data_IF_560307581255
#
_entry.id   IF_560307581255
#
_cell.length_a   1.000
_cell.length_b   1.000
_cell.length_c   1.000
_cell.angle_alpha   90.00
_cell.angle_beta   90.00
_cell.angle_gamma   90.00
#
_symmetry.space_group_name_H-M   'P 1'
#
loop_
_entity.id
_entity.type
_entity.pdbx_description
1 polymer ?
#
# COMPACT_ATOMS: atom_id res chain seq x y z
N UNK A 1 43.68 -41.84 -31.98
CA UNK A 1 42.82 -39.98 -33.02
C UNK A 1 42.46 -39.87 -31.55
N UNK A 2 43.12 -38.56 -31.07
CA UNK A 2 42.04 -38.05 -30.15
C UNK A 2 41.09 -37.25 -30.23
N UNK A 3 39.15 -37.18 -29.69
CA UNK A 3 38.65 -36.56 -29.23
C UNK A 3 37.64 -36.17 -28.30
N UNK A 4 38.10 -35.81 -27.04
CA UNK A 4 37.81 -34.97 -26.40
C UNK A 4 36.00 -34.23 -25.99
N UNK A 5 36.22 -34.37 -24.87
CA UNK A 5 35.07 -33.58 -24.35
C UNK A 5 34.07 -32.50 -25.02
N UNK A 6 32.87 -32.54 -24.46
CA UNK A 6 32.06 -30.85 -24.12
C UNK A 6 30.75 -31.73 -23.19
N UNK A 7 30.56 -31.49 -22.24
CA UNK A 7 29.44 -31.15 -21.37
C UNK A 7 28.81 -30.04 -21.37
N UNK A 8 27.77 -29.27 -21.43
CA UNK A 8 27.21 -27.66 -21.58
C UNK A 8 26.19 -28.46 -20.72
N UNK A 9 26.59 -28.31 -19.48
CA UNK A 9 25.22 -27.88 -18.41
C UNK A 9 24.91 -26.75 -18.42
N UNK A 10 23.44 -25.82 -18.65
CA UNK A 10 23.12 -24.72 -19.17
C UNK A 10 22.66 -24.50 -17.45
N UNK A 11 23.21 -23.45 -16.86
CA UNK A 11 22.67 -23.34 -15.12
C UNK A 11 21.68 -22.06 -15.67
N UNK A 12 20.18 -21.84 -15.75
CA UNK A 12 19.18 -21.42 -15.87
C UNK A 12 19.50 -20.21 -14.65
N UNK A 13 20.32 -19.20 -14.24
CA UNK A 13 19.76 -18.32 -13.08
C UNK A 13 18.95 -17.52 -13.23
N UNK A 14 17.58 -18.38 -12.35
CA UNK A 14 16.29 -17.13 -12.07
C UNK A 14 16.73 -16.12 -11.40
N UNK A 15 16.67 -15.05 -11.96
CA UNK A 15 16.34 -13.87 -10.75
C UNK A 15 15.31 -13.52 -10.34
N UNK A 16 15.18 -14.41 -9.03
CA UNK A 16 13.94 -14.30 -8.14
C UNK A 16 13.99 -12.61 -8.26
N UNK A 17 13.01 -11.90 -8.46
CA UNK A 17 12.89 -10.70 -7.86
C UNK A 17 11.92 -10.71 -6.47
N UNK A 18 12.39 -10.86 -5.79
CA UNK A 18 12.42 -10.38 -4.25
C UNK A 18 11.54 -9.15 -4.17
N UNK A 19 9.86 -9.58 -4.29
CA UNK A 19 9.48 -7.54 -3.86
C UNK A 19 9.76 -8.00 -2.27
N UNK A 20 10.23 -6.19 -1.09
CA UNK A 20 10.42 -6.57 0.17
C UNK A 20 8.59 -6.55 0.79
N UNK A 21 8.73 -7.58 1.39
CA UNK A 21 7.47 -7.63 1.97
C UNK A 21 7.13 -6.61 3.34
N UNK A 22 6.73 -5.99 3.46
CA UNK A 22 6.16 -5.14 4.45
C UNK A 22 4.89 -6.26 5.79
N UNK A 23 5.88 -5.96 6.79
CA UNK A 23 4.89 -6.48 8.09
C UNK A 23 4.60 -5.91 8.91
N UNK A 24 2.98 -5.86 9.09
CA UNK A 24 2.53 -4.95 10.12
C UNK A 24 2.15 -5.38 10.97
N UNK A 25 1.93 -5.08 12.34
CA UNK A 25 1.82 -5.51 13.44
C UNK A 25 -0.16 -5.54 13.72
N UNK A 26 -0.80 -6.58 13.15
CA UNK A 26 -2.58 -6.01 13.29
C UNK A 26 -2.73 -5.62 14.99
N UNK A 27 -3.70 -4.43 14.64
CA UNK A 27 -3.93 -3.79 16.05
C UNK A 27 -3.28 -2.68 16.63
N UNK A 28 -2.18 -2.89 15.76
CA UNK A 28 -1.20 -0.79 16.17
C UNK A 28 -1.30 -0.36 15.46
N UNK A 29 -1.11 0.81 15.77
CA UNK A 29 -1.51 1.93 15.05
C UNK A 29 0.16 2.35 14.17
N UNK A 30 0.18 2.66 13.20
CA UNK A 30 1.14 2.74 11.99
C UNK A 30 0.79 4.03 11.29
N UNK A 31 2.20 4.21 10.69
CA UNK A 31 2.43 5.73 9.73
C UNK A 31 3.19 4.93 8.18
N UNK A 32 2.23 5.10 7.51
CA UNK A 32 2.75 4.44 6.18
C UNK A 32 3.15 5.85 4.56
N UNK A 33 4.18 5.63 4.10
CA UNK A 33 4.53 6.99 3.24
C UNK A 33 4.82 6.14 2.06
N UNK A 34 4.25 6.81 1.00
CA UNK A 34 4.07 6.28 -0.28
C UNK A 34 3.99 6.92 -1.60
N UNK A 35 3.93 6.21 -2.88
CA UNK A 35 3.42 6.89 -4.33
C UNK A 35 2.04 6.35 -4.43
N UNK A 36 0.54 6.97 -4.81
CA UNK A 36 -0.49 6.29 -4.91
C UNK A 36 -0.22 5.57 -6.37
N UNK A 37 -0.74 4.04 -6.11
CA UNK A 37 -0.83 3.66 -7.70
C UNK A 37 -1.81 3.02 -8.15
N UNK A 38 -2.99 3.04 -7.23
CA UNK A 38 -4.31 3.13 -7.39
C UNK A 38 -5.45 3.40 -6.68
N UNK A 39 -6.36 4.10 -7.21
CA UNK A 39 -7.80 4.70 -6.15
C UNK A 39 -8.63 3.83 -6.83
N UNK A 40 -9.57 3.38 -6.05
CA UNK A 40 -10.87 2.46 -5.75
C UNK A 40 -11.73 2.81 -5.14
N UNK A 41 -12.99 3.40 -5.05
CA UNK A 41 -13.67 4.40 -4.30
C UNK A 41 -14.89 3.78 -4.79
N UNK A 42 -15.36 2.30 -5.41
CA UNK A 42 -16.84 1.96 -6.31
C UNK A 42 -17.41 1.44 -5.10
N UNK A 43 -16.97 0.70 -4.43
CA UNK A 43 -17.69 0.29 -2.60
C UNK A 43 -18.27 1.21 -2.43
N UNK A 44 -17.97 2.50 -2.13
CA UNK A 44 -18.29 3.49 -1.40
C UNK A 44 -19.57 4.23 -1.83
N UNK A 45 -20.45 3.30 -3.17
CA UNK A 45 -21.48 3.50 -3.22
C UNK A 45 -22.38 2.69 -2.70
N UNK A 46 -22.05 1.99 -1.92
CA UNK A 46 -22.80 0.85 -1.53
C UNK A 46 -22.23 0.62 -0.06
N UNK A 47 -21.70 1.69 0.66
CA UNK A 47 -21.17 1.97 2.14
C UNK A 47 -20.05 0.78 2.37
N UNK A 48 -19.80 0.57 1.29
CA UNK A 48 -18.34 -0.19 1.54
C UNK A 48 -16.61 0.74 1.71
N UNK A 49 -15.76 0.07 1.78
CA UNK A 49 -14.58 1.24 1.90
C UNK A 49 -13.72 1.13 0.10
N UNK A 50 -13.39 2.85 0.51
CA UNK A 50 -12.35 2.74 -0.43
C UNK A 50 -11.58 2.45 -0.19
N UNK A 51 -10.45 2.13 -1.20
CA UNK A 51 -9.28 1.59 -1.07
C UNK A 51 -8.10 2.24 -2.11
N UNK A 52 -7.18 3.11 -1.57
CA UNK A 52 -5.97 3.31 -2.17
C UNK A 52 -5.16 2.22 -1.79
N UNK A 53 -4.11 2.36 -2.70
CA UNK A 53 -3.26 1.24 -3.09
C UNK A 53 -1.88 2.17 -2.96
N UNK A 54 -1.08 2.14 -2.27
CA UNK A 54 0.73 2.90 -1.90
C UNK A 54 1.38 1.88 -2.63
N UNK A 55 2.24 1.96 -3.31
CA UNK A 55 3.82 1.62 -2.59
C UNK A 55 4.83 2.62 -2.13
N UNK A 56 5.27 2.09 -0.98
CA UNK A 56 6.16 2.78 0.06
C UNK A 56 7.59 2.89 -0.41
N UNK A 57 8.47 3.43 -0.08
CA UNK A 57 9.86 3.32 -0.62
C UNK A 57 10.62 2.76 -0.62
N UNK A 58 10.62 1.53 -0.01
CA UNK A 58 10.89 0.61 -0.14
C UNK A 58 11.01 -0.61 -1.24
N UNK A 59 9.50 -0.10 -1.93
CA UNK A 59 9.49 -0.99 -2.99
C UNK A 59 7.78 -2.23 -2.58
N UNK A 60 7.43 -1.94 -1.32
CA UNK A 60 5.99 -2.61 -0.95
C UNK A 60 5.07 -2.35 -1.47
N UNK A 61 3.79 -2.66 -1.49
CA UNK A 61 2.31 -2.76 -1.32
C UNK A 61 1.88 -2.54 -0.30
N UNK A 62 0.89 -0.92 0.31
CA UNK A 62 -0.05 -1.18 0.86
C UNK A 62 -0.90 -0.82 0.97
N UNK A 63 -2.56 -1.09 1.66
CA UNK A 63 -3.64 -0.52 1.18
C UNK A 63 -4.36 0.57 2.22
N UNK A 64 -4.67 1.61 2.35
CA UNK A 64 -5.35 2.55 2.91
C UNK A 64 -6.64 2.21 2.68
N UNK A 65 -7.64 2.07 3.75
CA UNK A 65 -8.76 1.80 3.54
C UNK A 65 -9.73 2.55 4.40
N UNK A 66 -10.84 2.90 3.16
CA UNK A 66 -11.39 4.95 4.16
C UNK A 66 -13.04 3.89 3.73
N UNK A 67 -13.43 4.66 5.00
CA UNK A 67 -14.99 3.75 5.10
C UNK A 67 -15.87 5.04 3.84
N UNK A 68 -16.69 4.69 3.19
CA UNK A 68 -17.40 5.79 3.01
C UNK A 68 -18.36 6.50 3.46
N UNK A 69 -18.60 6.52 4.40
CA UNK A 69 -19.33 7.40 5.17
C UNK A 69 -17.93 8.37 6.05
N UNK A 70 -17.10 9.24 5.33
CA UNK A 70 -16.36 10.02 5.95
C UNK A 70 -16.66 10.88 7.18
N UNK A 71 -17.93 11.37 6.84
CA UNK A 71 -18.34 12.33 8.12
C UNK A 71 -18.45 11.80 9.38
N UNK A 72 -18.69 10.37 9.75
CA UNK A 72 -18.37 9.96 10.55
C UNK A 72 -16.99 9.46 11.18
N UNK A 73 -16.19 9.75 10.49
CA UNK A 73 -15.11 9.31 10.62
C UNK A 73 -13.80 10.70 11.60
N UNK A 74 -13.36 10.55 12.26
CA UNK A 74 -12.66 11.49 13.03
C UNK A 74 -11.24 12.04 12.25
N UNK A 75 -10.66 10.90 11.78
CA UNK A 75 -9.27 11.10 10.58
C UNK A 75 -9.21 12.48 10.16
N UNK A 76 -8.20 13.17 10.44
CA UNK A 76 -7.87 14.61 9.49
C UNK A 76 -8.03 13.51 8.12
N UNK A 77 -8.15 14.93 7.24
CA UNK A 77 -7.13 15.23 5.97
C UNK A 77 -8.24 14.00 4.97
N UNK A 78 -9.42 13.24 5.08
CA UNK A 78 -10.42 12.44 3.95
C UNK A 78 -10.70 13.06 3.25
N UNK A 79 -10.65 14.24 3.24
CA UNK A 79 -11.61 14.95 1.85
C UNK A 79 -10.44 14.94 0.55
N UNK A 80 -9.34 14.49 0.81
CA UNK A 80 -8.78 14.58 -0.37
C UNK A 80 -8.77 13.75 -0.97
N UNK A 81 -9.72 12.08 -0.83
CA UNK A 81 -9.47 10.85 -0.97
C UNK A 81 -10.25 10.97 -2.54
N UNK A 82 -11.31 11.96 -2.63
CA UNK A 82 -11.85 11.93 -4.01
C UNK A 82 -10.62 12.78 -4.99
N UNK A 83 -9.28 13.43 -4.62
CA UNK A 83 -8.70 14.22 -5.34
C UNK A 83 -7.40 13.34 -5.40
N UNK A 84 -7.16 12.39 -5.11
CA UNK A 84 -5.88 11.14 -5.00
C UNK A 84 -6.05 10.70 -6.51
N UNK A 85 -4.83 10.82 -7.29
CA UNK A 85 -4.59 10.11 -8.47
C UNK A 85 -3.46 9.06 -7.96
N UNK A 86 -3.51 8.22 -9.30
CA UNK A 86 -1.85 7.54 -9.26
C UNK A 86 -0.70 8.29 -9.39
N UNK A 87 0.56 8.65 -9.10
CA UNK A 87 1.82 9.54 -8.71
C UNK A 87 1.57 10.17 -7.72
N UNK A 88 0.77 10.32 -7.02
CA UNK A 88 0.26 11.59 -5.95
C UNK A 88 1.15 10.84 -5.00
N UNK A 89 2.01 11.44 -3.55
CA UNK A 89 2.82 11.20 -2.71
C UNK A 89 1.53 11.18 -1.89
N UNK A 90 1.61 10.08 -0.67
CA UNK A 90 0.68 10.44 0.34
C UNK A 90 1.42 10.36 1.79
N UNK A 91 0.75 10.49 3.04
CA UNK A 91 1.08 9.71 4.82
C UNK A 91 -0.29 9.77 4.81
N UNK A 92 -0.04 8.39 5.68
CA UNK A 92 -1.50 8.03 6.05
C UNK A 92 -1.08 7.30 7.48
N UNK A 93 -1.83 7.54 8.74
CA UNK A 93 -1.98 7.06 10.01
C UNK A 93 -2.98 6.36 10.39
N UNK A 94 -2.97 4.84 10.96
CA UNK A 94 -3.68 4.17 10.75
C UNK A 94 -4.46 3.06 11.77
N UNK A 95 -4.97 2.87 12.22
CA UNK A 95 -4.50 0.94 12.62
C UNK A 95 -4.74 0.08 11.64
N UNK A 96 -3.31 -1.00 11.72
CA UNK A 96 -3.40 -2.20 11.13
C UNK A 96 -4.46 -3.10 10.91
N UNK A 97 -4.97 -3.29 10.20
CA UNK A 97 -6.39 -4.05 9.87
C UNK A 97 -6.00 -5.66 9.51
N UNK A 98 -4.77 -5.42 8.98
CA UNK A 98 -4.47 -6.93 8.07
C UNK A 98 -3.01 -6.24 7.82
N UNK A 99 -1.77 -7.51 7.25
CA UNK A 99 -0.63 -7.24 7.58
C UNK A 99 0.17 -6.29 6.75
N UNK A 100 -0.39 -5.99 5.82
CA UNK A 100 -0.46 -4.77 4.97
C UNK A 100 -1.32 -3.08 4.71
N UNK A 101 -2.11 -3.55 5.83
CA UNK A 101 -3.33 -2.59 5.44
C UNK A 101 -3.47 -1.49 6.70
N UNK A 102 -4.01 -0.27 6.67
CA UNK A 102 -4.34 0.39 7.71
C UNK A 102 -5.71 1.13 7.45
N UNK A 103 -6.21 1.08 8.48
CA UNK A 103 -7.36 2.04 8.58
C UNK A 103 -7.55 3.17 9.02
N UNK A 104 -7.60 4.42 8.69
CA UNK A 104 -7.21 6.01 9.51
C UNK A 104 -8.62 6.41 10.40
N UNK A 105 -9.49 5.53 9.97
CA UNK A 105 -11.26 5.72 10.75
C UNK A 105 -11.51 5.19 12.23
N UNK A 106 -10.61 3.96 12.27
CA UNK A 106 -10.33 3.81 13.64
C UNK A 106 -9.43 4.54 14.81
N UNK A 107 -9.56 5.50 14.73
CA UNK A 107 -8.59 6.52 15.46
C UNK A 107 -8.94 8.09 15.41
N UNK A 108 -9.07 8.49 16.21
CA UNK A 108 -9.12 10.19 16.61
C UNK A 108 -8.28 11.24 15.91
N UNK A 109 -6.59 10.75 16.25
CA UNK A 109 -6.08 11.09 15.83
C UNK A 109 -5.40 10.56 14.61
N UNK A 110 -5.57 10.25 13.85
CA UNK A 110 -5.16 9.11 12.46
C UNK A 110 -5.10 10.46 11.52
N UNK A 111 -4.67 10.33 10.18
CA UNK A 111 -4.77 10.77 9.15
C UNK A 111 -4.56 10.50 7.77
N UNK A 112 -4.55 11.12 6.78
CA UNK A 112 -4.58 11.09 5.68
C UNK A 112 -4.06 12.30 4.80
N UNK A 113 -2.92 12.83 4.58
CA UNK A 113 -2.92 13.56 4.00
C UNK A 113 -1.47 13.35 2.62
N UNK A 114 -1.17 14.97 1.83
CA UNK A 114 -0.47 14.39 0.77
C UNK A 114 0.73 14.70 1.41
N UNK A 115 1.94 13.57 1.29
CA UNK A 115 3.42 13.74 1.41
C UNK A 115 3.81 14.97 0.21
N UNK A 116 3.74 16.59 0.91
CA UNK A 116 4.67 17.37 0.02
C UNK A 116 5.73 16.89 0.22
N UNK A 117 6.66 17.34 -0.81
CA UNK A 117 7.98 17.15 -1.03
C UNK A 117 8.28 18.94 -0.04
#
# INVERSE_FOLDING_TARGET
MRVLFLAVLILAAGCGSSSPALVLEVGSTTTLRGTVVSVNLERMAVDGDGVITIETEDGATARVFVAARMNLCAAEGLDLVGDLVPGDRVEAQGLVVGGTNIRPCDGDDHYLRRADG
#
